data_IF_412343418660
#
_entry.id   IF_412343418660
#
_cell.length_a   1.000
_cell.length_b   1.000
_cell.length_c   1.000
_cell.angle_alpha   90.00
_cell.angle_beta   90.00
_cell.angle_gamma   90.00
#
_symmetry.space_group_name_H-M   'P 1'
#
loop_
_entity.id
_entity.type
_entity.pdbx_description
1 polymer ?
#
# COMPACT_ATOMS: atom_id res chain seq x y z
N UNK A 1 -68.06 -18.56 -21.44
CA UNK A 1 -67.45 -18.12 -20.33
C UNK A 1 -66.19 -17.90 -19.57
N UNK A 2 -65.64 -17.20 -20.07
CA UNK A 2 -63.84 -17.59 -19.77
C UNK A 2 -63.74 -17.09 -18.78
N UNK A 3 -63.34 -17.59 -17.56
CA UNK A 3 -62.74 -16.70 -16.23
C UNK A 3 -61.16 -16.62 -16.60
N UNK A 4 -60.80 -15.01 -16.74
CA UNK A 4 -59.74 -14.26 -16.46
C UNK A 4 -59.12 -14.86 -15.47
N UNK A 5 -57.83 -15.20 -14.77
CA UNK A 5 -57.01 -15.65 -13.90
C UNK A 5 -56.40 -14.29 -13.94
N UNK A 6 -55.81 -13.47 -13.11
CA UNK A 6 -54.86 -12.47 -13.01
C UNK A 6 -54.22 -12.85 -11.72
N UNK A 7 -52.65 -12.81 -12.45
CA UNK A 7 -51.65 -13.59 -11.92
C UNK A 7 -51.26 -12.18 -11.10
N UNK A 8 -51.02 -11.76 -9.72
CA UNK A 8 -50.47 -10.79 -9.16
C UNK A 8 -48.91 -11.00 -9.00
N UNK A 9 -48.33 -10.07 -9.96
CA UNK A 9 -46.68 -10.25 -9.52
C UNK A 9 -46.08 -9.37 -8.70
N UNK A 10 -46.05 -9.78 -7.34
CA UNK A 10 -45.73 -9.05 -6.79
C UNK A 10 -43.93 -8.03 -7.24
N UNK A 11 -44.11 -6.58 -7.05
CA UNK A 11 -42.89 -6.65 -6.82
C UNK A 11 -41.93 -6.33 -5.95
N UNK A 12 -41.15 -7.38 -5.74
CA UNK A 12 -39.77 -7.14 -5.11
C UNK A 12 -39.04 -5.88 -5.14
N UNK A 13 -39.32 -5.26 -4.26
CA UNK A 13 -38.25 -3.74 -4.32
C UNK A 13 -36.82 -4.37 -3.78
N UNK A 14 -36.29 -4.21 -5.06
CA UNK A 14 -35.00 -4.11 -5.27
C UNK A 14 -34.15 -3.39 -3.62
N UNK A 15 -33.28 -3.96 -3.06
CA UNK A 15 -32.70 -3.47 -1.91
C UNK A 15 -31.68 -2.67 -2.12
N UNK A 16 -31.68 -1.67 -2.44
CA UNK A 16 -30.11 -0.77 -2.26
C UNK A 16 -28.73 -1.56 -1.03
N UNK A 17 -28.08 -1.50 -2.62
CA UNK A 17 -26.39 -2.14 -1.86
C UNK A 17 -26.14 -1.19 -0.91
N UNK A 18 -25.89 -1.87 0.50
CA UNK A 18 -25.28 -1.65 1.53
C UNK A 18 -23.78 -0.35 1.05
N UNK A 19 -24.50 0.85 1.52
CA UNK A 19 -23.38 1.96 1.48
C UNK A 19 -22.42 1.77 2.77
N UNK A 20 -20.79 1.72 1.88
CA UNK A 20 -20.05 1.70 2.97
C UNK A 20 -19.90 2.75 3.66
N UNK A 21 -20.18 3.22 4.72
CA UNK A 21 -20.30 3.88 6.16
C UNK A 21 -18.79 3.80 6.28
N UNK A 22 -17.85 4.62 5.59
CA UNK A 22 -16.34 4.93 6.69
C UNK A 22 -16.93 6.61 7.45
N UNK A 23 -16.84 6.47 8.73
CA UNK A 23 -17.43 7.27 9.85
C UNK A 23 -15.72 8.18 9.55
N UNK A 24 -16.21 9.43 8.89
CA UNK A 24 -15.55 10.81 9.02
C UNK A 24 -15.62 10.99 10.67
N UNK A 25 -14.62 10.56 11.42
CA UNK A 25 -14.46 11.11 12.78
C UNK A 25 -12.93 12.61 12.38
N UNK A 26 -13.66 13.88 12.02
CA UNK A 26 -12.85 14.99 12.26
C UNK A 26 -13.08 15.60 13.70
N UNK A 27 -13.00 15.29 14.53
CA UNK A 27 -13.52 15.70 16.10
C UNK A 27 -12.16 16.63 16.59
N UNK A 28 -11.87 17.77 16.53
CA UNK A 28 -10.41 18.99 16.82
C UNK A 28 -10.14 17.89 18.29
N UNK A 29 -8.87 17.62 18.70
CA UNK A 29 -8.60 17.24 20.40
C UNK A 29 -8.92 18.18 21.33
N UNK A 30 -9.57 17.89 22.40
CA UNK A 30 -9.58 19.29 23.51
C UNK A 30 -8.36 19.31 24.25
N UNK A 31 -8.26 21.09 24.22
CA UNK A 31 -6.81 21.01 25.30
C UNK A 31 -6.96 20.59 26.22
N UNK A 32 -6.32 19.89 27.01
CA UNK A 32 -6.06 19.32 28.27
C UNK A 32 -4.84 20.03 28.12
N UNK A 33 -4.70 20.89 29.69
CA UNK A 33 -4.45 21.85 30.06
C UNK A 33 -2.89 20.97 31.35
N UNK A 34 -2.19 21.51 30.69
CA UNK A 34 -0.82 20.75 31.62
C UNK A 34 -0.62 21.37 32.91
N UNK A 35 -0.09 20.96 33.61
CA UNK A 35 0.64 21.43 35.13
C UNK A 35 2.20 20.93 34.78
N UNK A 36 2.76 22.10 35.04
CA UNK A 36 4.04 22.18 34.64
C UNK A 36 4.63 21.29 35.82
N UNK A 37 5.58 20.41 35.44
CA UNK A 37 6.22 19.25 36.38
C UNK A 37 7.78 20.17 36.47
N UNK A 38 8.30 20.40 37.38
CA UNK A 38 9.76 20.84 37.54
C UNK A 38 10.51 20.02 37.18
N UNK A 39 11.69 20.80 36.34
CA UNK A 39 12.61 19.81 35.64
C UNK A 39 13.74 19.35 36.99
N UNK A 40 14.06 18.04 36.82
CA UNK A 40 15.03 17.48 37.39
C UNK A 40 16.06 17.28 36.09
N UNK A 41 17.31 17.87 35.96
CA UNK A 41 18.50 18.06 35.53
C UNK A 41 18.98 16.40 35.80
N UNK A 42 19.02 15.42 34.96
CA UNK A 42 19.67 14.32 35.05
C UNK A 42 20.59 14.13 33.81
N UNK A 43 21.82 14.52 33.80
CA UNK A 43 22.90 14.85 32.65
C UNK A 43 23.72 13.15 32.81
N UNK A 44 22.43 12.42 32.37
CA UNK A 44 23.07 10.79 31.98
C UNK A 44 23.71 11.05 30.97
N UNK A 45 25.11 10.56 31.09
CA UNK A 45 26.24 10.81 29.97
C UNK A 45 25.89 9.35 28.84
N UNK A 46 24.23 9.58 28.12
CA UNK A 46 24.44 8.00 27.32
C UNK A 46 25.04 8.11 25.69
N UNK A 47 25.90 7.20 25.86
CA UNK A 47 26.42 7.34 24.41
C UNK A 47 25.23 7.02 23.37
N UNK A 48 24.98 7.91 22.71
CA UNK A 48 24.43 8.61 21.01
C UNK A 48 24.92 7.44 21.02
N UNK A 49 24.46 5.83 20.54
CA UNK A 49 24.69 4.76 19.05
C UNK A 49 23.85 4.77 18.15
N UNK A 50 24.93 5.05 17.16
CA UNK A 50 24.51 5.15 15.30
C UNK A 50 24.05 3.95 14.82
N UNK A 51 23.48 3.56 14.11
CA UNK A 51 23.27 2.12 13.55
C UNK A 51 23.22 2.55 12.24
N UNK A 52 23.63 1.70 11.03
CA UNK A 52 23.72 1.70 9.74
C UNK A 52 22.20 0.97 9.57
N UNK A 53 21.65 1.52 8.71
CA UNK A 53 19.92 0.78 8.47
C UNK A 53 20.40 -0.34 8.04
N UNK A 54 20.90 -0.48 7.01
CA UNK A 54 21.22 -1.94 6.41
C UNK A 54 22.08 -2.97 7.24
N UNK A 55 22.68 -2.44 8.18
CA UNK A 55 23.39 -3.76 9.20
C UNK A 55 22.41 -3.97 10.31
N UNK A 56 21.67 -3.18 10.88
CA UNK A 56 20.25 -3.32 12.29
C UNK A 56 19.76 -4.19 12.02
N UNK A 57 20.47 -5.16 13.40
CA UNK A 57 19.35 -6.11 13.43
C UNK A 57 17.87 -5.91 13.97
N UNK A 58 16.73 -5.34 14.12
CA UNK A 58 15.88 -5.11 14.74
C UNK A 58 14.98 -6.77 14.58
N UNK A 59 14.49 -6.88 16.21
CA UNK A 59 14.20 -8.71 15.80
C UNK A 59 12.78 -8.44 15.72
N UNK A 60 12.22 -8.94 14.48
CA UNK A 60 10.60 -8.89 13.74
C UNK A 60 10.37 -9.84 15.02
N UNK A 61 9.12 -8.96 15.66
CA UNK A 61 8.28 -9.46 16.80
C UNK A 61 7.79 -11.09 16.52
N UNK A 62 8.05 -12.23 16.81
CA UNK A 62 7.85 -13.46 15.87
C UNK A 62 5.96 -13.82 15.68
N UNK A 63 5.17 -12.72 16.38
CA UNK A 63 4.19 -12.55 15.34
C UNK A 63 4.04 -11.88 14.23
N UNK A 64 4.91 -11.05 13.78
CA UNK A 64 4.69 -10.68 12.43
C UNK A 64 5.39 -11.25 11.38
N UNK A 65 6.59 -12.26 11.97
CA UNK A 65 7.43 -13.39 11.44
C UNK A 65 6.30 -14.23 10.95
N UNK A 66 5.54 -15.27 12.33
CA UNK A 66 4.27 -15.67 11.51
C UNK A 66 2.84 -15.46 10.55
N UNK A 67 2.58 -14.40 10.52
CA UNK A 67 1.83 -13.59 9.54
C UNK A 67 2.51 -13.75 8.01
N UNK A 68 3.70 -13.40 8.20
CA UNK A 68 4.61 -13.63 6.56
C UNK A 68 4.25 -15.34 6.48
N UNK A 69 4.78 -15.73 7.46
CA UNK A 69 4.70 -17.38 6.72
C UNK A 69 3.80 -18.06 6.32
N UNK A 70 1.91 -17.30 6.38
CA UNK A 70 0.81 -17.36 6.23
C UNK A 70 0.56 -17.43 4.75
N UNK A 71 1.76 -16.63 3.69
CA UNK A 71 1.58 -16.23 2.69
C UNK A 71 2.08 -17.41 1.83
N UNK A 72 1.02 -18.37 0.93
CA UNK A 72 1.22 -19.74 0.63
C UNK A 72 1.39 -19.53 -1.06
N UNK A 73 2.34 -19.96 -1.38
CA UNK A 73 2.87 -19.93 -2.37
C UNK A 73 1.71 -21.09 -3.81
N UNK A 74 0.99 -21.57 -3.47
CA UNK A 74 0.43 -22.36 -4.14
C UNK A 74 -0.84 -21.77 -4.17
N UNK A 75 -1.60 -20.95 -3.54
CA UNK A 75 -2.44 -20.14 -3.66
C UNK A 75 -2.45 -19.20 -4.28
N UNK A 76 -1.14 -18.72 -4.39
CA UNK A 76 -0.75 -17.51 -5.20
C UNK A 76 -0.65 -17.82 -6.56
N UNK A 77 0.17 -19.01 -6.92
CA UNK A 77 0.10 -19.62 -8.31
C UNK A 77 -1.29 -20.16 -8.81
N UNK A 78 -2.22 -20.13 -7.97
CA UNK A 78 -3.67 -20.55 -8.50
C UNK A 78 -4.54 -19.56 -8.99
N UNK A 79 -4.14 -18.04 -8.08
CA UNK A 79 -5.28 -17.11 -8.48
C UNK A 79 -4.26 -16.49 -10.06
N UNK A 80 -3.04 -16.65 -10.03
CA UNK A 80 -2.51 -16.05 -10.71
C UNK A 80 -3.14 -17.17 -12.19
N UNK A 81 -3.19 -18.31 -12.23
CA UNK A 81 -3.68 -18.90 -13.53
C UNK A 81 -5.18 -18.99 -13.58
N UNK A 82 -5.84 -18.91 -12.18
CA UNK A 82 -7.53 -18.22 -12.79
C UNK A 82 -7.04 -17.32 -13.43
N UNK A 83 -6.91 -16.03 -13.20
CA UNK A 83 -6.61 -14.71 -13.76
C UNK A 83 -6.03 -14.74 -14.80
N UNK A 84 -5.23 -15.76 -15.69
CA UNK A 84 -4.45 -16.07 -17.24
C UNK A 84 -5.71 -16.76 -17.58
N UNK A 85 -6.62 -18.03 -17.16
CA UNK A 85 -7.35 -19.12 -17.76
C UNK A 85 -8.59 -17.90 -18.14
N UNK A 86 -8.82 -16.62 -17.85
CA UNK A 86 -9.79 -15.79 -18.48
C UNK A 86 -9.58 -15.33 -19.40
N UNK A 87 -8.47 -15.76 -20.47
CA UNK A 87 -7.77 -15.49 -22.07
C UNK A 87 -7.31 -14.21 -21.83
N UNK A 88 -8.68 -13.30 -21.46
CA UNK A 88 -8.24 -11.42 -21.76
C UNK A 88 -9.08 -11.05 -20.26
N UNK A 89 -8.40 -10.14 -20.44
CA UNK A 89 -9.30 -8.97 -18.96
C UNK A 89 -9.35 -7.69 -19.52
N UNK A 90 -8.98 -7.35 -21.27
CA UNK A 90 -9.56 -6.27 -21.74
C UNK A 90 -10.67 -5.86 -21.46
N UNK A 91 -10.99 -4.30 -21.02
CA UNK A 91 -12.17 -3.33 -20.58
C UNK A 91 -12.89 -3.62 -21.61
N UNK A 92 -12.85 -3.96 -22.80
CA UNK A 92 -14.13 -4.20 -23.71
C UNK A 92 -14.27 -5.77 -23.87
N UNK A 93 -13.70 -6.31 -23.38
CA UNK A 93 -13.98 -8.03 -23.78
C UNK A 93 -15.38 -8.09 -22.96
N UNK A 94 -15.91 -9.52 -23.11
CA UNK A 94 -17.11 -9.61 -22.07
C UNK A 94 -17.07 -9.92 -21.10
N UNK A 95 -18.50 -8.97 -20.79
CA UNK A 95 -18.89 -8.92 -19.08
C UNK A 95 -19.73 -9.57 -18.76
N UNK A 96 -20.18 -10.77 -19.69
CA UNK A 96 -21.34 -11.49 -19.34
C UNK A 96 -20.94 -12.83 -18.90
N UNK A 97 -19.42 -13.40 -19.60
CA UNK A 97 -19.30 -14.72 -19.20
C UNK A 97 -18.40 -14.96 -17.85
N UNK A 98 -18.87 -16.34 -17.80
CA UNK A 98 -18.31 -16.68 -16.37
C UNK A 98 -17.01 -17.04 -16.69
N UNK A 99 -16.43 -17.51 -17.59
CA UNK A 99 -15.01 -18.39 -17.80
C UNK A 99 -14.23 -17.19 -18.91
N UNK A 100 -14.80 -16.14 -19.21
CA UNK A 100 -13.83 -15.37 -20.01
C UNK A 100 -13.62 -13.72 -20.16
N UNK A 101 -13.26 -13.26 -20.05
CA UNK A 101 -12.84 -11.32 -20.09
C UNK A 101 -12.76 -11.00 -18.77
N UNK A 102 -12.98 -9.55 -18.93
CA UNK A 102 -13.04 -8.67 -17.28
C UNK A 102 -14.63 -9.47 -16.48
N UNK A 103 -15.46 -9.70 -17.25
CA UNK A 103 -16.56 -10.09 -16.32
C UNK A 103 -16.29 -11.06 -15.50
N UNK A 104 -15.32 -12.22 -16.26
CA UNK A 104 -15.30 -13.30 -15.23
C UNK A 104 -14.25 -12.84 -14.32
N UNK A 105 -12.99 -12.34 -14.69
CA UNK A 105 -12.50 -11.60 -13.71
C UNK A 105 -12.96 -10.94 -12.48
N UNK A 106 -13.68 -9.84 -12.84
CA UNK A 106 -14.15 -8.88 -11.96
C UNK A 106 -15.36 -9.96 -10.76
N UNK A 107 -15.96 -10.92 -11.47
CA UNK A 107 -16.88 -11.72 -10.60
C UNK A 107 -15.98 -12.95 -9.76
N UNK A 108 -14.89 -13.41 -10.39
CA UNK A 108 -13.96 -14.05 -9.64
C UNK A 108 -13.28 -12.98 -8.85
N UNK A 109 -12.80 -12.09 -8.64
CA UNK A 109 -12.18 -11.19 -7.77
C UNK A 109 -13.09 -11.08 -6.47
N UNK A 110 -14.23 -10.46 -6.57
CA UNK A 110 -15.26 -10.11 -5.62
C UNK A 110 -15.58 -11.23 -4.94
N UNK A 111 -15.92 -12.76 -5.60
CA UNK A 111 -15.88 -13.65 -4.94
C UNK A 111 -14.95 -14.35 -4.04
N UNK A 112 -13.53 -13.96 -4.23
CA UNK A 112 -12.73 -14.40 -3.29
C UNK A 112 -12.97 -13.60 -2.19
N UNK A 113 -12.84 -11.71 -2.46
CA UNK A 113 -13.35 -11.17 -0.80
C UNK A 113 -14.72 -11.50 -0.46
N UNK A 114 -15.15 -11.90 -0.97
CA UNK A 114 -16.87 -12.48 -0.61
C UNK A 114 -16.39 -13.65 0.85
N UNK A 115 -15.17 -14.61 -0.03
CA UNK A 115 -14.48 -16.17 0.52
C UNK A 115 -14.47 -15.17 1.96
N UNK A 116 -12.95 -14.16 1.81
CA UNK A 116 -12.14 -13.56 2.69
C UNK A 116 -13.32 -12.72 4.12
N UNK A 117 -14.34 -12.55 3.84
CA UNK A 117 -15.84 -11.58 4.21
C UNK A 117 -16.60 -12.73 5.11
N UNK A 118 -16.24 -14.09 4.95
CA UNK A 118 -16.95 -15.17 5.20
C UNK A 118 -16.17 -15.50 6.70
N UNK A 119 -15.11 -15.63 6.18
CA UNK A 119 -14.01 -16.22 7.06
C UNK A 119 -13.13 -15.36 7.77
N UNK A 120 -13.63 -14.12 7.77
CA UNK A 120 -13.18 -13.20 8.72
C UNK A 120 -13.84 -13.14 10.44
N UNK A 121 -13.19 -13.35 11.39
CA UNK A 121 -13.65 -13.87 12.45
C UNK A 121 -14.49 -12.54 13.47
N UNK A 122 -13.85 -11.21 12.94
CA UNK A 122 -14.15 -10.08 13.96
C UNK A 122 -15.71 -9.48 13.12
N UNK A 123 -16.00 -10.46 11.99
CA UNK A 123 -17.12 -9.96 11.32
C UNK A 123 -16.80 -7.98 10.47
N UNK A 124 -15.21 -7.75 10.64
CA UNK A 124 -15.05 -6.31 10.32
C UNK A 124 -14.57 -6.22 9.06
N UNK A 125 -14.74 -7.05 8.09
CA UNK A 125 -14.41 -7.46 6.47
C UNK A 125 -15.67 -6.98 5.54
N UNK A 126 -15.78 -6.14 4.91
CA UNK A 126 -17.03 -5.75 4.12
C UNK A 126 -16.13 -5.95 2.07
N UNK A 127 -17.35 -5.94 1.66
CA UNK A 127 -17.51 -6.38 -0.19
C UNK A 127 -18.20 -5.53 -0.17
N UNK A 128 -17.48 -4.58 -1.57
CA UNK A 128 -18.35 -3.88 -2.33
C UNK A 128 -17.84 -3.33 -4.30
N UNK A 129 -18.65 -3.69 -4.94
CA UNK A 129 -18.32 -3.16 -6.21
C UNK A 129 -18.23 -1.75 -6.14
N UNK A 130 -17.58 -0.79 -6.79
CA UNK A 130 -17.44 0.48 -7.56
C UNK A 130 -17.75 0.64 -9.01
N UNK A 131 -19.12 0.85 -9.08
CA UNK A 131 -19.11 1.34 -10.64
C UNK A 131 -18.83 2.70 -11.33
N UNK A 132 -18.41 2.66 -12.18
CA UNK A 132 -17.78 3.76 -13.47
C UNK A 132 -17.96 3.30 -14.67
N UNK A 133 -18.24 5.04 -15.26
CA UNK A 133 -18.48 4.51 -17.53
C UNK A 133 -16.99 5.09 -17.68
N UNK A 134 -16.69 3.93 -18.78
CA UNK A 134 -15.37 4.21 -19.41
C UNK A 134 -16.53 4.02 -21.15
N UNK A 135 -15.66 4.77 -22.07
CA UNK A 135 -15.80 4.75 -23.24
C UNK A 135 -14.08 4.82 -23.74
N UNK A 136 -13.52 3.35 -24.11
CA UNK A 136 -12.54 3.28 -24.99
C UNK A 136 -12.06 2.93 -26.38
N UNK A 137 -11.56 3.09 -27.12
CA UNK A 137 -11.68 2.94 -28.06
C UNK A 137 -13.40 3.13 -28.96
N UNK A 138 -13.76 3.80 -28.76
CA UNK A 138 -15.48 4.25 -29.40
C UNK A 138 -16.50 3.37 -28.59
N UNK A 139 -15.74 2.47 -27.84
CA UNK A 139 -16.93 1.58 -27.29
C UNK A 139 -17.18 1.61 -25.89
N UNK A 140 -18.73 2.15 -25.09
CA UNK A 140 -19.07 2.81 -23.72
C UNK A 140 -19.29 1.53 -23.07
N UNK A 141 -18.70 1.22 -21.97
CA UNK A 141 -18.85 -0.05 -21.17
C UNK A 141 -18.76 0.49 -19.62
N UNK A 142 -19.94 -0.19 -18.77
CA UNK A 142 -19.40 0.12 -17.27
C UNK A 142 -18.38 -0.74 -16.56
N UNK A 143 -17.34 -0.22 -15.95
CA UNK A 143 -16.30 -1.38 -15.78
C UNK A 143 -16.85 -0.91 -13.55
N UNK A 144 -15.93 -1.43 -13.14
CA UNK A 144 -15.74 -1.98 -11.82
C UNK A 144 -14.83 -1.81 -10.91
N UNK A 145 -14.49 -1.62 -10.05
CA UNK A 145 -13.72 -1.75 -8.80
C UNK A 145 -14.18 -2.47 -7.88
N UNK A 146 -13.04 -3.64 -7.38
CA UNK A 146 -13.80 -4.39 -6.13
C UNK A 146 -12.82 -4.24 -5.25
N UNK A 147 -14.01 -3.97 -4.27
CA UNK A 147 -13.35 -3.34 -2.90
C UNK A 147 -13.68 -4.28 -1.63
N UNK A 148 -12.40 -4.92 -1.28
CA UNK A 148 -12.07 -4.95 0.67
C UNK A 148 -12.28 -4.46 1.44
N UNK A 149 -13.06 -3.63 2.34
CA UNK A 149 -13.03 -3.19 3.15
C UNK A 149 -12.77 -3.55 5.03
N UNK A 150 -10.89 -3.73 5.70
CA UNK A 150 -10.98 -3.98 6.85
C UNK A 150 -11.47 -3.19 7.66
N UNK A 151 -12.44 -3.09 8.58
CA UNK A 151 -12.60 -1.72 9.51
C UNK A 151 -11.62 -1.71 10.78
N UNK A 152 -10.60 -1.00 10.85
CA UNK A 152 -9.73 -0.40 12.48
C UNK A 152 -10.64 -0.33 13.48
N UNK A 153 -9.24 -0.75 14.66
CA UNK A 153 -10.20 -0.43 16.11
C UNK A 153 -9.94 0.91 16.19
N UNK A 154 -9.13 2.24 15.44
CA UNK A 154 -8.58 3.00 16.76
C UNK A 154 -9.08 4.22 15.71
N UNK A 155 -9.72 5.22 16.21
CA UNK A 155 -10.44 6.24 15.73
C UNK A 155 -9.10 7.53 14.89
N UNK A 156 -8.97 7.39 13.78
CA UNK A 156 -8.03 8.37 13.43
C UNK A 156 -6.92 8.04 13.20
N UNK A 157 -7.02 6.95 13.06
CA UNK A 157 -5.21 6.15 12.96
C UNK A 157 -5.52 5.82 10.93
N UNK A 158 -6.50 6.66 10.51
CA UNK A 158 -6.17 6.57 9.20
C UNK A 158 -6.56 5.79 7.93
N UNK A 159 -6.68 5.29 7.12
CA UNK A 159 -6.87 3.87 6.11
C UNK A 159 -5.65 4.26 5.28
N UNK A 160 -4.91 2.68 5.18
CA UNK A 160 -4.19 2.20 4.37
C UNK A 160 -5.09 1.57 2.87
N UNK A 161 -4.75 1.73 1.98
CA UNK A 161 -5.13 1.23 0.66
C UNK A 161 -4.08 0.41 0.30
N UNK A 162 -4.35 -0.51 -0.21
CA UNK A 162 -3.56 -1.49 -1.06
C UNK A 162 -4.20 -2.20 -2.36
N UNK A 163 -3.54 -1.67 -3.30
CA UNK A 163 -4.33 -1.98 -4.36
C UNK A 163 -3.74 -2.63 -5.94
N UNK A 164 -4.18 -3.07 -6.58
CA UNK A 164 -3.84 -3.79 -8.25
C UNK A 164 -4.63 -3.99 -8.78
N UNK A 165 -4.23 -3.88 -10.31
CA UNK A 165 -5.69 -4.09 -11.24
C UNK A 165 -5.60 -5.09 -11.65
N UNK A 166 -6.85 -5.34 -12.14
CA UNK A 166 -7.16 -6.44 -12.89
C UNK A 166 -7.63 -6.81 -13.80
N UNK A 167 -7.54 -5.48 -15.17
CA UNK A 167 -7.69 -5.56 -16.35
C UNK A 167 -6.06 -6.11 -16.99
N UNK A 168 -6.38 -6.59 -18.06
CA UNK A 168 -4.48 -7.03 -19.14
C UNK A 168 -5.33 -6.12 -20.61
N UNK A 169 -3.94 -6.05 -21.06
CA UNK A 169 -4.10 -5.66 -22.06
C UNK A 169 -2.83 -6.50 -23.03
N UNK A 170 -3.49 -6.57 -24.73
CA UNK A 170 -2.53 -7.22 -25.23
C UNK A 170 -2.12 -6.80 -26.10
N UNK A 171 -0.78 -7.07 -27.42
CA UNK A 171 -0.13 -5.90 -28.32
C UNK A 171 -0.78 -5.42 -29.07
N UNK A 172 -2.21 -5.67 -29.55
CA UNK A 172 -3.32 -4.97 -29.84
C UNK A 172 -3.99 -4.29 -29.02
N UNK A 173 -3.90 -3.13 -28.66
CA UNK A 173 -4.59 -2.26 -27.71
C UNK A 173 -6.37 -1.79 -27.90
N UNK A 174 -6.54 -2.05 -29.23
CA UNK A 174 -8.54 -2.10 -29.37
C UNK A 174 -8.48 -3.79 -29.06
N UNK A 175 -7.68 -4.72 -29.52
CA UNK A 175 -8.42 -6.08 -29.47
C UNK A 175 -8.90 -6.68 -28.39
N UNK A 176 -10.12 -6.64 -27.66
CA UNK A 176 -10.55 -7.02 -26.61
C UNK A 176 -10.52 -8.76 -26.80
N UNK A 177 -10.76 -9.36 -27.93
CA UNK A 177 -10.60 -10.81 -28.46
C UNK A 177 -9.16 -11.76 -28.47
N UNK A 178 -8.17 -10.65 -28.05
CA UNK A 178 -6.52 -11.24 -28.49
C UNK A 178 -6.49 -11.76 -26.70
N UNK A 179 -5.52 -12.94 -26.89
CA UNK A 179 -4.86 -13.53 -25.90
C UNK A 179 -4.20 -12.53 -25.16
N UNK A 180 -4.83 -11.91 -24.02
CA UNK A 180 -3.71 -11.07 -23.03
C UNK A 180 -4.00 -11.81 -22.24
N UNK A 181 -3.40 -13.03 -21.27
CA UNK A 181 -3.29 -13.66 -20.25
C UNK A 181 -2.38 -12.61 -18.69
N UNK A 182 -1.82 -11.69 -19.37
CA UNK A 182 -1.60 -10.78 -17.78
C UNK A 182 -1.64 -11.31 -16.61
N UNK A 183 -0.06 -12.83 -16.94
CA UNK A 183 0.09 -13.52 -15.78
C UNK A 183 0.86 -12.51 -14.63
N UNK A 184 2.08 -12.06 -15.19
CA UNK A 184 2.60 -11.02 -14.56
C UNK A 184 2.41 -9.86 -13.70
N UNK A 185 1.63 -9.17 -15.40
CA UNK A 185 0.85 -7.95 -15.34
C UNK A 185 -0.64 -7.96 -15.76
N UNK A 186 -1.71 -7.70 -14.60
CA UNK A 186 -0.91 -7.60 -13.03
C UNK A 186 -1.67 -8.89 -12.28
N UNK A 187 -1.30 -10.21 -12.48
CA UNK A 187 -1.84 -11.48 -12.15
C UNK A 187 -1.62 -11.68 -10.84
N UNK A 188 -0.17 -11.13 -10.88
CA UNK A 188 0.60 -11.05 -9.91
C UNK A 188 0.10 -10.21 -8.54
N UNK A 189 -0.34 -9.17 -8.93
CA UNK A 189 -0.73 -7.96 -8.09
C UNK A 189 -2.14 -8.33 -7.25
N UNK A 190 -2.77 -9.28 -8.02
CA UNK A 190 -4.29 -9.28 -7.73
C UNK A 190 -3.90 -10.46 -6.89
N UNK A 191 -3.41 -11.60 -6.81
CA UNK A 191 -3.12 -12.71 -6.06
C UNK A 191 -2.23 -11.57 -4.84
N UNK A 192 -1.52 -11.21 -5.00
CA UNK A 192 -0.28 -10.97 -3.48
C UNK A 192 -1.73 -9.60 -3.26
N UNK A 193 -2.93 -8.98 -3.67
CA UNK A 193 -3.64 -8.40 -2.97
C UNK A 193 -4.98 -9.17 -2.35
N UNK A 194 -5.40 -10.36 -2.65
CA UNK A 194 -6.05 -11.46 -2.28
C UNK A 194 -5.57 -12.47 -1.29
N UNK A 195 -3.91 -12.84 -1.35
CA UNK A 195 -3.21 -13.52 -0.42
C UNK A 195 -3.50 -12.56 0.88
N UNK A 196 -2.87 -11.08 0.61
CA UNK A 196 -2.98 -10.23 1.53
C UNK A 196 -4.54 -10.10 2.36
N UNK A 197 -5.64 -9.70 1.44
CA UNK A 197 -6.53 -9.64 2.61
C UNK A 197 -7.21 -10.69 3.34
N UNK A 198 -6.76 -12.08 2.63
CA UNK A 198 -6.95 -13.13 3.68
C UNK A 198 -6.52 -13.29 5.19
N UNK A 199 -5.04 -12.87 4.79
CA UNK A 199 -4.26 -13.15 6.13
C UNK A 199 -4.60 -11.86 7.13
N UNK A 200 -4.83 -10.82 6.22
CA UNK A 200 -4.83 -9.53 7.23
C UNK A 200 -6.25 -9.65 8.29
N UNK A 201 -7.13 -9.92 7.47
CA UNK A 201 -8.85 -10.25 8.08
C UNK A 201 -8.93 -10.80 9.14
N UNK A 202 -7.73 -11.79 9.48
CA UNK A 202 -7.68 -12.72 10.52
C UNK A 202 -7.62 -11.87 11.88
N UNK A 203 -6.61 -10.90 12.38
CA UNK A 203 -7.09 -10.01 13.19
C UNK A 203 -7.24 -8.43 12.87
N UNK A 204 -7.28 -8.04 13.68
CA UNK A 204 -7.60 -6.72 13.99
C UNK A 204 -6.48 -5.36 14.15
N UNK A 205 -6.57 -4.05 13.14
CA UNK A 205 -5.53 -3.34 13.28
C UNK A 205 -6.17 -1.94 13.69
N UNK A 206 -5.19 -1.12 13.74
CA UNK A 206 -5.06 0.33 14.76
C UNK A 206 -5.86 0.85 13.07
N UNK A 207 -4.99 0.59 12.24
CA UNK A 207 -6.07 1.86 10.85
C UNK A 207 -7.00 0.68 10.48
N UNK A 208 -7.84 1.40 9.37
CA UNK A 208 -8.39 0.43 8.31
C UNK A 208 -7.59 0.16 7.57
N UNK A 209 -7.71 -0.75 6.91
CA UNK A 209 -7.36 -1.50 5.31
C UNK A 209 -8.71 -1.01 4.08
N UNK A 210 -8.27 -0.55 3.15
CA UNK A 210 -8.77 -1.32 1.90
C UNK A 210 -8.00 -1.64 1.24
N UNK A 211 -8.69 -3.05 0.77
CA UNK A 211 -8.03 -3.88 -0.64
C UNK A 211 -8.97 -3.32 -1.90
N UNK A 212 -8.06 -3.08 -3.20
CA UNK A 212 -9.13 -2.47 -4.44
C UNK A 212 -8.59 -3.11 -5.49
N UNK A 213 -9.04 -3.89 -5.94
CA UNK A 213 -8.71 -4.06 -7.26
C UNK A 213 -8.91 -3.19 -8.67
N UNK A 214 -8.31 -2.75 -9.23
CA UNK A 214 -9.38 -1.65 -10.32
C UNK A 214 -9.16 -2.64 -11.38
N UNK A 215 -9.78 -1.47 -12.20
CA UNK A 215 -9.95 -1.73 -13.96
C UNK A 215 -9.46 -0.85 -14.16
N UNK A 216 -9.39 -1.20 -15.80
CA UNK A 216 -8.76 -0.15 -16.54
C UNK A 216 -7.87 0.55 -16.61
N UNK A 217 -6.54 -0.11 -15.67
CA UNK A 217 -5.47 0.62 -15.38
C UNK A 217 -4.87 1.27 -16.44
N UNK A 218 -4.77 0.39 -17.75
CA UNK A 218 -4.22 -0.17 -19.45
C UNK A 218 -4.47 0.52 -19.93
N UNK A 219 -5.81 0.84 -19.60
CA UNK A 219 -6.39 2.61 -20.57
C UNK A 219 -6.13 3.90 -20.23
N UNK A 220 -5.48 3.82 -19.11
CA UNK A 220 -4.94 5.17 -18.68
C UNK A 220 -5.29 5.34 -16.87
N UNK A 221 -5.41 3.88 -16.15
CA UNK A 221 -5.24 4.35 -14.46
C UNK A 221 -7.18 4.96 -14.32
N UNK A 222 -8.16 4.49 -15.14
CA UNK A 222 -9.50 5.00 -15.59
C UNK A 222 -10.31 4.79 -13.63
N UNK A 223 -9.96 3.44 -13.23
CA UNK A 223 -10.78 3.22 -12.48
C UNK A 223 -9.81 3.42 -11.11
N UNK A 224 -8.80 3.65 -10.86
CA UNK A 224 -7.77 4.40 -9.62
C UNK A 224 -8.55 5.74 -9.43
N UNK A 225 -8.49 6.27 -11.05
CA UNK A 225 -8.86 8.34 -10.78
C UNK A 225 -10.41 8.05 -10.45
N UNK A 226 -11.26 7.31 -10.50
CA UNK A 226 -12.75 6.96 -10.18
C UNK A 226 -12.87 6.65 -8.71
N UNK A 227 -11.98 6.10 -8.03
CA UNK A 227 -11.71 5.46 -6.56
C UNK A 227 -11.13 6.60 -5.92
N UNK A 228 -10.22 7.16 -6.61
CA UNK A 228 -9.90 8.93 -5.98
C UNK A 228 -10.94 9.80 -5.62
N UNK A 229 -11.38 10.20 -6.94
CA UNK A 229 -12.67 11.20 -6.87
C UNK A 229 -13.82 10.56 -5.66
N UNK A 230 -14.08 9.66 -5.64
CA UNK A 230 -14.82 8.55 -4.49
C UNK A 230 -14.31 9.35 -2.85
N UNK A 231 -12.66 8.97 -2.53
CA UNK A 231 -12.65 9.08 -1.88
C UNK A 231 -11.94 10.72 -0.97
N UNK A 232 -12.24 11.42 -2.35
CA UNK A 232 -11.98 12.18 -1.69
C UNK A 232 -13.44 13.03 -1.70
N UNK A 233 -14.40 12.91 -2.24
CA UNK A 233 -15.59 13.27 -2.16
C UNK A 233 -16.45 12.67 -0.62
N UNK A 234 -15.97 11.95 0.14
CA UNK A 234 -15.87 11.46 1.06
C UNK A 234 -15.35 11.85 2.64
N UNK A 235 -14.00 12.46 2.19
CA UNK A 235 -12.94 13.09 3.35
C UNK A 235 -12.17 12.02 3.82
N UNK A 236 -11.91 11.00 3.37
CA UNK A 236 -11.31 9.51 3.61
C UNK A 236 -9.91 10.10 3.90
N UNK A 237 -9.67 9.96 4.99
CA UNK A 237 -8.09 10.01 5.54
C UNK A 237 -7.11 9.19 5.07
N UNK A 238 -6.43 8.85 3.94
CA UNK A 238 -6.01 7.74 3.26
C UNK A 238 -4.53 8.82 3.82
N UNK A 239 -3.64 7.77 4.46
CA UNK A 239 -2.61 7.77 4.88
C UNK A 239 -1.68 6.88 4.24
N UNK A 240 -1.73 6.20 3.27
CA UNK A 240 -1.05 5.75 2.46
C UNK A 240 -1.25 4.95 1.18
N UNK A 241 -1.14 4.88 0.24
CA UNK A 241 -1.28 3.77 -0.80
C UNK A 241 -0.21 3.18 -1.40
N UNK A 242 -0.73 1.22 -1.13
CA UNK A 242 0.45 0.56 -2.06
C UNK A 242 0.10 0.30 -2.90
N UNK A 243 0.27 0.32 -4.02
CA UNK A 243 -0.05 -0.53 -5.64
C UNK A 243 1.21 -1.46 -5.74
N UNK A 244 0.47 -2.86 -6.13
CA UNK A 244 1.30 -4.36 -5.94
C UNK A 244 1.01 -4.01 -7.82
N UNK A 245 2.08 -3.80 -8.25
CA UNK A 245 1.95 -4.17 -9.81
C UNK A 245 3.26 -4.93 -10.52
N UNK A 246 2.65 -6.06 -10.99
CA UNK A 246 4.15 -7.11 -11.13
C UNK A 246 5.42 -7.31 -10.84
N UNK A 247 4.88 -8.30 -9.94
CA UNK A 247 5.84 -8.72 -8.60
C UNK A 247 6.15 -10.21 -8.62
N UNK A 248 6.15 -10.76 -10.22
CA UNK A 248 6.15 -12.22 -10.06
C UNK A 248 7.07 -12.76 -10.42
N UNK A 249 8.64 -11.63 -11.04
CA UNK A 249 9.53 -12.54 -11.96
C UNK A 249 11.01 -12.12 -11.49
N UNK A 250 11.80 -12.25 -11.26
CA UNK A 250 13.74 -11.88 -11.01
C UNK A 250 14.43 -12.54 -11.64
N UNK A 251 14.18 -12.83 -13.24
CA UNK A 251 14.92 -13.23 -13.82
C UNK A 251 14.86 -12.44 -15.45
N UNK A 252 16.09 -12.53 -15.94
CA UNK A 252 16.43 -12.38 -17.34
C UNK A 252 16.10 -13.24 -18.66
N UNK A 253 15.87 -13.28 -19.38
CA UNK A 253 16.48 -13.96 -20.41
C UNK A 253 17.69 -14.80 -20.55
N UNK A 254 18.64 -13.81 -20.56
CA UNK A 254 20.44 -13.88 -20.31
C UNK A 254 20.60 -15.05 -18.77
N UNK A 255 19.95 -15.04 -17.40
CA UNK A 255 19.49 -15.72 -16.58
C UNK A 255 20.18 -14.94 -15.58
N UNK A 256 20.05 -13.38 -15.92
CA UNK A 256 20.28 -12.68 -14.54
C UNK A 256 18.92 -12.85 -13.25
N UNK A 257 19.43 -12.72 -12.01
CA UNK A 257 18.73 -13.49 -10.72
C UNK A 257 19.22 -11.38 -10.12
N UNK A 258 17.76 -11.08 -9.75
CA UNK A 258 17.44 -10.05 -8.42
C UNK A 258 16.66 -10.21 -7.55
N UNK A 259 17.04 -10.21 -6.45
CA UNK A 259 16.29 -11.02 -5.47
C UNK A 259 15.77 -9.59 -4.51
N UNK A 260 15.60 -8.48 -5.51
CA UNK A 260 14.68 -7.46 -4.59
C UNK A 260 13.69 -6.62 -5.08
N UNK A 261 13.02 -6.25 -4.52
CA UNK A 261 12.20 -4.98 -5.26
C UNK A 261 12.40 -3.91 -5.50
N UNK A 262 11.51 -3.18 -6.39
CA UNK A 262 11.47 -1.43 -7.22
C UNK A 262 10.57 -0.83 -6.08
N UNK A 263 10.83 0.32 -5.23
CA UNK A 263 9.86 1.52 -4.90
C UNK A 263 9.55 2.63 -6.10
N UNK A 264 8.74 2.92 -6.44
CA UNK A 264 8.57 4.06 -7.54
C UNK A 264 7.62 4.84 -6.58
N UNK A 265 7.56 6.27 -6.93
CA UNK A 265 7.07 7.37 -6.32
C UNK A 265 7.23 8.47 -6.78
N UNK A 266 5.78 9.20 -6.42
CA UNK A 266 6.17 10.92 -7.55
C UNK A 266 6.80 11.81 -6.56
N UNK A 267 7.75 12.49 -7.41
CA UNK A 267 8.56 13.30 -6.98
C UNK A 267 8.20 14.52 -7.15
N UNK A 268 7.84 15.03 -8.68
CA UNK A 268 7.01 16.19 -9.09
C UNK A 268 6.09 16.87 -8.30
N UNK A 269 6.66 18.15 -7.95
CA UNK A 269 5.43 18.73 -7.31
C UNK A 269 4.55 19.36 -8.28
N UNK A 270 5.03 19.71 -9.31
CA UNK A 270 4.16 20.35 -10.77
C UNK A 270 3.28 19.37 -10.78
N UNK A 271 3.59 18.23 -10.53
CA UNK A 271 2.65 16.80 -11.21
C UNK A 271 1.62 16.22 -10.19
N UNK A 272 2.24 16.09 -8.90
CA UNK A 272 2.03 15.45 -7.92
C UNK A 272 0.97 16.53 -6.97
N UNK A 273 -0.01 16.30 -6.60
CA UNK A 273 -0.27 17.07 -5.11
C UNK A 273 -0.10 16.68 -4.13
N UNK A 274 0.65 15.78 -4.04
CA UNK A 274 0.98 15.33 -2.50
C UNK A 274 2.22 16.02 -1.57
N UNK A 275 2.78 16.80 -2.43
CA UNK A 275 3.51 17.70 -1.74
C UNK A 275 4.56 17.11 -0.92
N UNK A 276 4.99 16.05 -2.14
CA UNK A 276 6.62 15.34 -1.81
C UNK A 276 6.09 13.88 -0.74
N UNK A 277 5.00 13.86 -0.22
CA UNK A 277 3.86 12.91 0.68
C UNK A 277 4.75 11.69 -0.29
N UNK A 278 4.51 10.91 -1.40
CA UNK A 278 4.92 9.73 -2.23
C UNK A 278 6.07 9.66 -1.76
N UNK A 279 7.29 10.43 -2.15
CA UNK A 279 8.42 10.18 -2.07
C UNK A 279 8.71 9.95 -0.48
N UNK A 280 8.36 11.02 0.92
CA UNK A 280 8.69 10.39 2.02
C UNK A 280 7.72 8.78 2.18
N UNK A 281 6.93 8.44 1.85
CA UNK A 281 6.29 7.17 1.70
C UNK A 281 7.23 5.99 1.32
N UNK A 282 7.73 6.28 0.29
CA UNK A 282 8.80 5.30 -0.31
C UNK A 282 9.63 4.85 0.57
N UNK A 283 10.59 6.34 1.11
CA UNK A 283 11.86 6.23 2.23
C UNK A 283 11.40 5.51 3.39
N UNK A 284 10.23 5.68 4.17
CA UNK A 284 9.67 5.44 4.98
C UNK A 284 9.17 3.69 5.00
N UNK A 285 8.46 3.21 4.07
CA UNK A 285 8.99 1.96 3.58
C UNK A 285 9.75 0.72 3.40
N UNK A 286 10.99 1.57 2.54
CA UNK A 286 12.17 1.12 2.42
C UNK A 286 13.12 1.04 3.97
N UNK A 287 12.76 2.17 4.54
CA UNK A 287 13.39 2.04 6.29
C UNK A 287 11.97 1.07 7.02
N UNK A 288 11.15 0.88 7.28
CA UNK A 288 10.67 -0.53 8.07
C UNK A 288 10.59 -1.86 7.21
N UNK A 289 11.06 -1.90 5.73
CA UNK A 289 11.73 -3.23 4.80
C UNK A 289 12.67 -3.65 5.76
N UNK A 290 13.67 -2.70 6.08
CA UNK A 290 15.05 -2.93 6.77
C UNK A 290 15.02 -3.09 7.95
N UNK A 291 14.19 -2.26 8.90
CA UNK A 291 14.11 -2.14 10.64
C UNK A 291 13.64 -3.35 10.73
N UNK A 292 12.47 -3.83 10.24
CA UNK A 292 12.07 -5.44 10.21
C UNK A 292 12.68 -6.21 9.48
N UNK A 293 13.57 -6.72 8.83
CA UNK A 293 14.02 -7.87 8.11
C UNK A 293 13.35 -8.43 7.21
N UNK A 294 12.82 -7.24 6.35
CA UNK A 294 11.94 -7.56 5.14
C UNK A 294 12.67 -8.77 4.26
N UNK A 295 12.06 -9.86 3.69
CA UNK A 295 13.23 -10.98 2.84
C UNK A 295 13.43 -10.73 1.53
N UNK A 296 13.13 -9.35 1.17
CA UNK A 296 13.51 -9.31 0.37
C UNK A 296 14.16 -7.45 0.19
N UNK A 297 15.08 -7.19 -0.59
CA UNK A 297 15.81 -5.44 -0.34
C UNK A 297 14.65 -5.06 -1.22
N UNK A 298 14.26 -3.78 -0.33
CA UNK A 298 13.69 -2.60 -1.15
C UNK A 298 14.32 -1.69 -1.91
N UNK A 299 13.99 -1.09 -2.50
CA UNK A 299 14.96 0.20 -3.46
C UNK A 299 14.64 1.14 -4.13
N UNK A 300 14.41 2.66 -3.68
CA UNK A 300 13.81 3.29 -4.00
C UNK A 300 13.79 3.93 -5.30
N UNK A 301 13.35 3.46 -5.86
CA UNK A 301 13.75 4.56 -7.25
C UNK A 301 13.56 6.32 -7.57
N UNK A 302 14.68 6.71 -8.41
CA UNK A 302 14.54 8.31 -8.11
C UNK A 302 13.90 8.99 -9.03
N UNK A 303 12.97 8.27 -9.88
CA UNK A 303 11.62 8.86 -10.83
C UNK A 303 10.34 8.29 -10.19
N UNK A 304 10.12 9.06 -10.88
CA UNK A 304 8.50 8.81 -10.46
C UNK A 304 7.38 7.25 -10.74
N UNK A 305 8.18 6.94 -12.31
CA UNK A 305 7.61 5.68 -12.31
C UNK A 305 8.87 5.61 -13.98
N UNK A 306 8.51 4.57 -14.91
CA UNK A 306 9.15 4.70 -16.05
C UNK A 306 8.28 5.55 -17.24
N UNK A 307 9.15 5.82 -18.03
CA UNK A 307 8.68 7.23 -18.75
C UNK A 307 7.40 6.30 -19.43
N UNK A 308 6.23 7.14 -19.47
CA UNK A 308 5.02 6.76 -19.98
C UNK A 308 4.50 5.80 -19.78
N UNK A 309 4.70 5.45 -18.55
CA UNK A 309 4.09 4.02 -17.63
C UNK A 309 3.82 4.31 -16.37
N UNK A 310 3.00 4.86 -15.71
CA UNK A 310 2.17 5.60 -14.50
C UNK A 310 1.81 4.15 -13.99
N UNK A 311 1.94 3.46 -13.24
CA UNK A 311 0.44 2.63 -12.28
C UNK A 311 -0.45 3.85 -11.68
N UNK A 312 -1.72 3.08 -10.86
CA UNK A 312 -2.28 3.31 -9.91
C UNK A 312 -1.73 4.30 -8.80
N UNK A 313 -0.54 4.31 -8.05
CA UNK A 313 -0.12 5.09 -7.30
C UNK A 313 -0.41 6.57 -7.72
N UNK A 314 0.10 6.90 -9.24
CA UNK A 314 0.47 7.86 -9.69
C UNK A 314 -0.88 8.64 -9.81
N UNK A 315 -2.58 8.17 -9.76
CA UNK A 315 -3.82 8.40 -9.60
C UNK A 315 -4.11 9.12 -8.01
N UNK A 316 -3.20 8.35 -6.91
CA UNK A 316 -3.41 8.67 -5.97
C UNK A 316 -2.61 10.00 -5.35
N UNK A 317 -1.38 9.87 -5.66
CA UNK A 317 -0.11 11.37 -6.09
C UNK A 317 -1.33 12.06 -6.30
N UNK A 318 -1.88 12.37 -7.59
CA UNK A 318 -2.33 13.33 -8.52
C UNK A 318 -3.74 13.89 -7.82
N UNK A 319 -4.47 12.97 -6.76
CA UNK A 319 -5.28 13.73 -5.39
C UNK A 319 -5.01 13.58 -4.94
N UNK A 320 -3.34 13.94 -4.35
CA UNK A 320 -3.00 14.37 -3.03
C UNK A 320 -3.12 13.47 -1.87
N UNK A 321 -2.95 12.36 -2.15
CA UNK A 321 -2.60 11.12 -1.37
C UNK A 321 -1.06 10.54 -1.59
N UNK A 322 -0.47 10.37 -0.19
CA UNK A 322 1.00 9.40 -0.59
C UNK A 322 0.71 8.13 -0.70
N UNK A 323 1.37 8.07 -1.98
CA UNK A 323 0.99 6.76 -2.81
C UNK A 323 2.67 5.91 -3.22
N UNK A 324 2.84 4.79 -3.43
CA UNK A 324 3.90 4.29 -3.79
C UNK A 324 3.65 2.75 -4.77
N UNK A 325 4.32 2.39 -5.48
CA UNK A 325 3.92 1.30 -6.60
C UNK A 325 5.70 0.26 -6.30
N UNK A 326 4.90 -1.04 -5.98
CA UNK A 326 5.69 -2.37 -5.63
C UNK A 326 5.96 -2.73 -7.41
N UNK A 327 7.37 -2.89 -7.67
CA UNK A 327 7.70 -3.60 -8.80
C UNK A 327 8.73 -4.77 -8.87
N UNK A 328 8.97 -5.58 -9.47
CA UNK A 328 10.12 -6.48 -9.55
C UNK A 328 11.00 -5.78 -10.75
N UNK A 329 12.53 -6.16 -10.06
CA UNK A 329 13.38 -5.32 -10.73
C UNK A 329 13.81 -5.66 -12.31
N UNK A 330 13.26 -6.98 -12.51
CA UNK A 330 13.83 -7.16 -14.02
C UNK A 330 12.42 -7.66 -14.68
N UNK A 331 12.34 -6.54 -15.85
CA UNK A 331 11.13 -6.74 -16.69
C UNK A 331 11.20 -6.96 -18.38
N UNK A 332 11.82 -7.78 -18.21
CA UNK A 332 12.23 -8.69 -19.76
C UNK A 332 10.74 -9.79 -20.32
N UNK A 333 10.36 -10.25 -19.66
CA UNK A 333 9.03 -11.00 -19.91
C UNK A 333 7.87 -10.95 -20.16
N UNK A 334 7.80 -10.23 -21.43
CA UNK A 334 6.31 -10.01 -22.16
C UNK A 334 4.80 -9.38 -21.08
N UNK A 335 5.28 -8.55 -20.24
CA UNK A 335 4.13 -7.65 -19.52
C UNK A 335 3.57 -6.73 -20.99
N UNK A 336 2.58 -6.71 -21.33
CA UNK A 336 1.14 -6.29 -22.05
C UNK A 336 0.92 -6.93 -23.69
N UNK A 337 1.32 -8.77 -23.15
CA UNK A 337 1.62 -9.23 -24.46
C UNK A 337 1.10 -10.48 -24.01
N UNK A 338 0.52 -11.33 -25.59
CA UNK A 338 0.30 -12.87 -25.27
C UNK A 338 1.32 -13.60 -24.57
N UNK A 339 2.95 -13.16 -24.35
CA UNK A 339 3.42 -14.08 -23.87
C UNK A 339 3.95 -13.87 -22.17
N UNK A 340 2.87 -12.90 -22.06
CA UNK A 340 3.15 -12.66 -20.44
C UNK A 340 1.78 -13.83 -19.62
N UNK A 341 2.70 -14.95 -19.38
CA UNK A 341 2.01 -16.85 -18.62
C UNK A 341 2.93 -16.83 -17.63
N UNK A 342 1.89 -17.60 -17.15
CA UNK A 342 2.13 -18.18 -15.63
C UNK A 342 3.51 -18.72 -15.50
N UNK A 343 4.23 -19.45 -16.52
CA UNK A 343 5.71 -20.02 -16.67
C UNK A 343 6.52 -19.40 -16.41
N UNK A 344 6.59 -17.67 -16.63
CA UNK A 344 7.31 -16.47 -16.67
C UNK A 344 7.27 -15.83 -15.26
N UNK A 345 6.33 -16.74 -14.43
CA UNK A 345 6.08 -16.13 -12.46
C UNK A 345 7.00 -16.95 -12.06
N UNK A 346 8.07 -16.04 -11.17
CA UNK A 346 8.98 -17.31 -10.64
C UNK A 346 8.81 -17.21 -8.73
N UNK A 347 7.74 -18.66 -8.31
CA UNK A 347 7.41 -18.97 -7.81
C UNK A 347 7.40 -18.35 -6.36
N UNK A 348 8.62 -18.73 -6.18
CA UNK A 348 9.74 -18.81 -4.30
C UNK A 348 9.80 -17.24 -4.96
N UNK A 349 10.28 -16.24 -5.74
CA UNK A 349 10.57 -15.18 -5.30
C UNK A 349 9.18 -13.99 -5.30
N UNK A 350 8.08 -14.64 -6.26
CA UNK A 350 6.83 -13.81 -5.79
C UNK A 350 5.88 -14.26 -4.69
N UNK A 351 6.36 -15.38 -4.00
CA UNK A 351 5.76 -15.94 -2.20
C UNK A 351 6.57 -14.57 -1.64
N UNK A 352 8.26 -14.69 -1.84
CA UNK A 352 8.56 -13.71 -0.84
C UNK A 352 8.25 -12.15 -1.22
N UNK A 353 8.58 -11.67 -2.43
CA UNK A 353 7.35 -10.45 -2.98
C UNK A 353 6.71 -10.45 -1.51
N UNK A 354 5.01 -11.13 -2.01
CA UNK A 354 4.26 -11.05 -1.09
C UNK A 354 4.41 -10.55 0.35
N UNK A 355 5.27 -11.48 1.08
CA UNK A 355 6.09 -11.25 2.26
C UNK A 355 6.56 -10.11 3.20
N UNK A 356 6.98 -9.51 1.74
CA UNK A 356 7.92 -8.49 2.11
C UNK A 356 7.09 -7.70 1.99
N UNK A 357 6.19 -6.98 0.91
CA UNK A 357 4.87 -5.94 0.89
C UNK A 357 3.97 -6.11 1.93
N UNK A 358 3.47 -7.88 2.50
CA UNK A 358 2.86 -7.78 3.55
C UNK A 358 3.36 -7.20 5.09
N UNK A 359 4.94 -7.85 5.18
CA UNK A 359 5.71 -6.83 6.34
C UNK A 359 5.43 -5.15 6.37
N UNK A 360 5.34 -4.63 5.55
CA UNK A 360 5.44 -3.19 5.42
C UNK A 360 3.15 -2.61 5.39
N UNK A 361 2.92 -3.39 4.93
CA UNK A 361 1.66 -3.24 5.36
C UNK A 361 1.03 -2.70 6.57
N UNK A 362 1.76 -3.82 7.16
CA UNK A 362 1.37 -4.77 8.89
C UNK A 362 2.20 -3.56 9.38
N UNK A 363 3.07 -3.29 9.30
CA UNK A 363 3.46 -2.15 9.70
C UNK A 363 3.18 -0.95 9.83
N UNK A 364 2.23 -0.48 9.05
CA UNK A 364 1.42 0.89 8.47
C UNK A 364 0.18 0.90 9.30
N UNK A 365 -0.55 -0.48 9.33
CA UNK A 365 -1.60 -0.63 9.41
C UNK A 365 -1.94 -0.83 10.94
N UNK A 366 -0.76 -1.43 11.98
CA UNK A 366 -0.63 -1.85 13.22
C UNK A 366 0.17 -0.97 13.96
N UNK A 367 1.51 -0.78 13.48
CA UNK A 367 2.05 0.14 14.15
C UNK A 367 1.63 1.16 14.91
N UNK A 368 2.32 2.11 16.23
CA UNK A 368 2.01 2.98 16.83
C UNK A 368 1.94 4.44 15.65
N UNK A 369 1.11 5.80 15.67
CA UNK A 369 0.62 6.56 15.04
C UNK A 369 2.05 7.42 14.94
N UNK A 370 2.47 7.98 13.84
CA UNK A 370 3.70 8.80 13.68
C UNK A 370 3.69 9.91 15.08
N UNK A 371 4.42 10.08 15.75
CA UNK A 371 4.77 11.19 16.56
C UNK A 371 4.63 12.92 15.67
N UNK A 372 3.86 13.71 16.39
CA UNK A 372 3.71 15.18 16.06
C UNK A 372 4.11 16.18 16.21
N UNK A 373 3.93 17.63 15.76
CA UNK A 373 4.62 18.63 16.05
C UNK A 373 6.62 18.82 16.71
N UNK A 374 7.12 18.06 15.66
CA UNK A 374 8.54 17.84 15.38
C UNK A 374 9.24 18.73 14.82
N UNK A 375 10.08 19.38 15.88
CA UNK A 375 11.36 20.86 15.66
C UNK A 375 12.51 20.40 16.03
N UNK A 376 13.74 20.94 15.16
CA UNK A 376 14.91 20.92 15.44
C UNK A 376 15.24 22.33 15.53
N UNK A 377 15.75 22.54 16.82
CA UNK A 377 16.56 23.87 17.31
C UNK A 377 17.68 23.93 17.53
N UNK A 378 18.34 25.04 16.88
CA UNK A 378 20.17 25.44 17.33
C UNK A 378 20.25 25.57 18.94
N UNK A 379 21.10 24.47 19.19
CA UNK A 379 21.05 24.39 20.91
C UNK A 379 22.47 25.58 21.09
N UNK A 380 22.93 26.20 19.82
CA UNK A 380 24.25 26.48 20.38
C UNK A 380 25.51 25.69 20.61
N UNK A 381 26.45 25.94 20.59
CA UNK A 381 28.07 24.76 20.85
C UNK A 381 27.95 24.03 19.57
N UNK A 382 27.27 23.97 18.36
CA UNK A 382 27.58 23.17 17.24
C UNK A 382 26.04 22.24 17.99
N UNK A 383 25.33 22.50 18.60
CA UNK A 383 24.63 21.71 18.87
C UNK A 383 23.41 21.70 18.40
N UNK A 384 22.52 20.80 17.90
CA UNK A 384 21.04 21.14 17.87
C UNK A 384 20.06 20.23 18.73
N UNK A 385 18.69 20.90 19.17
CA UNK A 385 17.66 19.51 19.91
C UNK A 385 17.15 19.52 18.69
N UNK A 386 16.45 18.22 18.89
CA UNK A 386 15.44 17.84 18.44
C UNK A 386 14.35 17.39 19.31
N UNK A 387 13.10 17.70 19.22
CA UNK A 387 11.75 17.51 20.00
C UNK A 387 10.42 17.03 19.55
N UNK A 388 9.92 16.25 19.62
CA UNK A 388 8.31 15.99 19.21
C UNK A 388 7.53 15.10 20.68
N UNK A 389 5.98 15.35 19.85
CA UNK A 389 5.06 14.89 21.08
C UNK A 389 5.05 13.52 21.44
N UNK A 390 5.20 13.03 22.37
CA UNK A 390 5.10 11.45 22.99
C UNK A 390 3.99 10.85 22.18
N UNK A 391 3.59 9.73 22.20
CA UNK A 391 2.99 9.05 21.15
C UNK A 391 2.53 7.84 22.30
N UNK A 392 1.05 8.03 22.63
CA UNK A 392 0.63 6.92 23.64
C UNK A 392 0.62 5.79 22.91
N UNK A 393 1.46 4.56 24.06
CA UNK A 393 1.31 3.89 24.45
C UNK A 393 2.91 3.41 22.88
N UNK A 394 3.48 4.11 22.61
CA UNK A 394 5.25 3.83 22.33
C UNK A 394 6.09 4.04 23.80
N UNK A 395 6.57 2.91 23.46
CA UNK A 395 7.88 2.47 24.32
C UNK A 395 9.25 3.00 23.80
N UNK A 396 9.27 3.73 23.07
CA UNK A 396 10.54 4.31 22.74
C UNK A 396 10.25 4.86 20.97
N UNK A 397 11.33 5.07 20.36
CA UNK A 397 11.51 5.91 19.23
C UNK A 397 13.24 5.67 18.19
N UNK A 398 12.14 5.63 16.87
CA UNK A 398 13.37 5.65 15.87
C UNK A 398 13.25 6.75 15.35
N UNK A 399 15.19 7.62 15.64
CA UNK A 399 15.24 8.61 14.68
C UNK A 399 15.88 8.26 13.46
N UNK A 400 14.96 7.91 12.44
CA UNK A 400 15.44 7.65 10.95
C UNK A 400 16.40 9.58 10.23
N UNK A 401 18.16 9.35 9.95
CA UNK A 401 18.58 9.74 9.31
C UNK A 401 18.95 9.90 7.89
N UNK A 402 18.46 10.83 6.82
CA UNK A 402 18.93 10.64 5.88
C UNK A 402 20.44 11.96 5.42
N UNK A 403 21.35 11.09 4.78
CA UNK A 403 22.36 11.77 3.97
C UNK A 403 22.05 12.74 3.07
N UNK A 404 22.81 14.14 2.95
CA UNK A 404 22.22 14.93 1.49
C UNK A 404 22.82 14.00 0.65
N UNK A 405 22.04 14.46 -0.58
CA UNK A 405 21.79 13.49 -1.73
C UNK A 405 21.16 12.08 -1.63
N UNK A 406 20.90 11.50 -0.73
CA UNK A 406 20.59 10.45 -0.72
C UNK A 406 18.92 10.30 -0.51
N UNK A 407 18.57 9.25 -1.34
CA UNK A 407 17.34 8.36 -1.63
C UNK A 407 16.06 7.67 -0.70
N UNK A 408 17.43 7.83 0.33
CA UNK A 408 16.49 6.63 1.45
C UNK A 408 17.17 7.13 2.78
N UNK A 409 16.51 6.39 4.09
CA UNK A 409 17.59 6.92 5.04
C UNK A 409 18.56 5.69 5.15
N UNK A 410 19.58 6.47 5.98
CA UNK A 410 20.80 5.80 5.57
C UNK A 410 21.45 5.16 7.43
N UNK A 411 21.27 5.66 8.18
CA UNK A 411 21.11 5.68 9.22
C UNK A 411 20.13 5.93 10.30
N UNK A 412 20.17 5.16 11.59
CA UNK A 412 18.89 5.39 12.79
C UNK A 412 19.73 5.62 13.87
N UNK A 413 18.70 5.95 14.93
CA UNK A 413 19.28 5.83 16.50
C UNK A 413 17.61 4.84 17.12
N UNK A 414 18.10 4.21 17.58
CA UNK A 414 17.09 3.99 18.96
C UNK A 414 17.14 5.08 20.10
N UNK A 415 15.98 5.57 20.43
CA UNK A 415 15.56 6.35 21.31
C UNK A 415 14.81 6.17 22.40
N UNK A 416 15.06 6.61 23.63
CA UNK A 416 13.91 5.73 24.53
C UNK A 416 12.72 7.05 24.70
N UNK A 417 13.52 8.71 24.79
CA UNK A 417 13.06 9.82 24.85
C UNK A 417 12.11 10.41 23.62
N UNK A 418 11.81 11.95 23.90
CA UNK A 418 11.24 11.86 23.19
C UNK A 418 11.55 14.19 23.12
N UNK A 419 13.34 13.49 22.91
CA UNK A 419 13.74 14.77 22.92
C UNK A 419 15.17 14.42 22.97
N UNK A 420 16.11 14.71 22.07
CA UNK A 420 17.33 14.39 21.45
C UNK A 420 18.10 15.72 21.43
N UNK A 421 19.22 16.09 22.32
CA UNK A 421 20.27 17.27 22.00
C UNK A 421 21.65 16.64 21.80
N UNK A 422 22.23 16.78 20.08
CA UNK A 422 23.25 16.27 19.05
C UNK A 422 24.01 16.88 18.68
N UNK A 423 25.45 16.57 18.39
CA UNK A 423 25.80 17.82 17.55
C UNK A 423 26.04 17.05 15.76
N UNK A 424 25.36 16.01 15.93
CA UNK A 424 25.56 15.31 14.41
C UNK A 424 24.50 15.59 13.74
N UNK A 425 23.51 16.43 13.64
CA UNK A 425 22.22 16.35 12.71
C UNK A 425 23.48 17.39 11.95
N UNK A 426 23.69 18.17 11.75
CA UNK A 426 24.67 18.66 10.98
C UNK A 426 25.01 17.71 9.58
N UNK A 427 25.27 16.81 9.87
CA UNK A 427 26.16 15.85 9.07
C UNK A 427 24.53 15.27 7.84
N UNK A 428 23.47 15.60 8.08
CA UNK A 428 21.83 14.84 7.45
C UNK A 428 21.32 15.96 6.80
N UNK A 429 20.24 15.75 5.93
CA UNK A 429 19.94 16.66 5.11
C UNK A 429 18.27 16.63 5.28
N UNK A 430 18.02 15.28 6.48
CA UNK A 430 16.76 15.04 6.75
C UNK A 430 16.26 13.99 7.93
N UNK A 431 15.28 14.54 9.01
CA UNK A 431 15.22 13.15 9.96
C UNK A 431 13.47 12.73 9.72
N UNK A 432 13.41 11.89 10.26
CA UNK A 432 12.12 11.58 10.46
C UNK A 432 12.20 10.34 12.10
N UNK A 433 11.08 10.00 12.48
CA UNK A 433 10.71 9.61 13.93
C UNK A 433 10.04 8.62 13.45
N UNK A 434 9.79 7.39 13.88
CA UNK A 434 8.98 6.37 14.15
C UNK A 434 8.38 6.37 15.36
N UNK A 435 7.55 5.89 15.93
CA UNK A 435 7.16 5.29 17.20
C UNK A 435 6.84 3.93 17.25
N UNK A 436 7.81 3.13 18.54
CA UNK A 436 7.70 1.45 18.61
C UNK A 436 6.73 1.71 19.77
N UNK A 437 6.15 0.22 19.77
CA UNK A 437 5.00 -0.33 20.39
C UNK A 437 5.99 -1.24 21.27
N UNK A 438 4.77 -2.40 22.13
CA UNK A 438 5.38 -2.56 23.06
C UNK A 438 5.71 -4.22 22.15
N UNK A 439 5.39 -4.21 21.60
CA UNK A 439 6.06 -5.88 20.68
C UNK A 439 7.52 -5.92 19.91
N UNK A 440 7.81 -4.02 19.58
CA UNK A 440 8.86 -3.85 18.80
C UNK A 440 8.67 -3.33 17.65
N UNK A 441 7.46 -3.51 17.34
CA UNK A 441 6.99 -2.99 15.48
C UNK A 441 6.72 -1.56 15.76
N UNK A 442 7.52 -0.69 14.69
CA UNK A 442 7.78 0.60 14.32
C UNK A 442 6.75 0.82 13.62
N UNK A 443 6.04 1.60 13.76
CA UNK A 443 4.94 2.78 12.82
C UNK A 443 5.31 3.42 11.74
N UNK A 444 4.30 3.78 10.59
CA UNK A 444 4.85 4.98 10.12
C UNK A 444 5.64 5.91 10.34
N UNK A 445 6.66 6.14 9.48
CA UNK A 445 7.78 7.27 9.94
C UNK A 445 6.64 9.04 10.15
N UNK A 446 6.99 9.77 10.71
CA UNK A 446 6.59 11.33 10.71
C UNK A 446 7.29 11.96 9.61
N UNK A 447 6.34 12.87 8.88
CA UNK A 447 6.81 13.56 7.99
C UNK A 447 8.60 14.31 7.99
N UNK A 448 9.10 14.08 7.01
CA UNK A 448 10.83 13.90 6.98
C UNK A 448 10.83 15.51 7.38
N UNK A 449 11.64 15.82 8.42
CA UNK A 449 12.19 17.37 8.40
C UNK A 449 13.66 17.68 7.96
N UNK A 450 13.62 18.59 7.06
CA UNK A 450 14.14 19.11 6.18
C UNK A 450 15.52 19.63 7.08
N UNK A 451 16.64 19.08 7.13
CA UNK A 451 17.85 19.87 7.97
C UNK A 451 18.50 21.19 6.88
N UNK A 452 18.34 22.35 7.24
CA UNK A 452 18.75 23.15 6.17
C UNK A 452 20.41 23.17 6.83
N UNK A 453 21.09 23.42 5.62
CA UNK A 453 22.55 23.65 5.72
C UNK A 453 22.57 25.37 6.52
N UNK A 454 23.46 25.05 7.93
CA UNK A 454 23.71 26.57 8.64
C UNK A 454 24.58 26.96 7.69
#
# INVERSE_FOLDING_TARGET
MFVLLACNLGTESASSPPTLVIQATATPPATLGFNAVSQQDDSSNSTIQIDDVNTSTSNIGAELYALMQQVDAERLMAHVQTLQDFQTRHVNSTTTSSTRGIGAARNYVQEQFEIVRQQAPFGNFTVQPQAFDLTYAGVPTQQFNIIGYLQGIEPGAGVLVIGAHYDSIGPDFNDAEIFAPGANDNGTGVAALLEMARIMSQRQYRSSVIFVAFSAEEVGRVGSRAFVDWARGRNIDIVGMINIDTIGNNNTRSGTIDESLRIFSCESESICRDRGASRHMARAVEFLGFAHNSILEMQVERTADREGRYGDHFSFSEGGYPAIRFINTLEEWGNGSSSDTIQYVERDYFRKSTQSILLVAIAYADGPSPPSSITLRDGGDNTATLRWEPVVGATGYIVALRFPGSTRYDQQLDWPDTSLTWDGFANYAGVAIGAKGPTGLIGRLSQEYVIQPG
#
